data_IF_906453012239
#
_entry.id   IF_906453012239
#
_cell.length_a   1.000
_cell.length_b   1.000
_cell.length_c   1.000
_cell.angle_alpha   90.00
_cell.angle_beta   90.00
_cell.angle_gamma   90.00
#
_symmetry.space_group_name_H-M   'P 1'
#
loop_
_entity.id
_entity.type
_entity.pdbx_description
1 polymer ?
#
# COMPACT_ATOMS: atom_id res chain seq x y z
N UNK A 1 15.47 -21.62 12.78
CA UNK A 1 14.07 -22.10 11.26
C UNK A 1 13.46 -21.35 11.33
N UNK A 2 12.38 -20.34 12.93
CA UNK A 2 11.26 -19.50 12.86
C UNK A 2 11.46 -18.30 11.96
N UNK A 3 12.39 -17.76 12.06
CA UNK A 3 12.82 -16.72 11.76
C UNK A 3 13.13 -16.59 9.83
N UNK A 4 14.11 -17.49 9.23
CA UNK A 4 13.56 -17.71 7.65
C UNK A 4 12.02 -18.63 7.33
N UNK A 5 11.01 -18.93 8.17
CA UNK A 5 9.87 -18.63 7.64
C UNK A 5 9.22 -17.44 7.84
N UNK A 6 9.20 -16.94 8.39
CA UNK A 6 8.84 -15.40 8.66
C UNK A 6 8.84 -14.64 7.60
N UNK A 7 10.30 -14.96 7.36
CA UNK A 7 11.05 -13.58 5.65
C UNK A 7 10.29 -14.25 4.56
N UNK A 8 9.98 -15.47 4.19
CA UNK A 8 9.58 -16.14 3.18
C UNK A 8 7.89 -16.00 3.34
N UNK A 9 7.44 -15.85 4.49
CA UNK A 9 5.98 -15.68 4.26
C UNK A 9 5.63 -14.05 3.99
N UNK A 10 6.78 -12.99 4.62
CA UNK A 10 6.96 -11.98 4.36
C UNK A 10 7.04 -11.32 2.93
N UNK A 11 8.03 -12.36 2.23
CA UNK A 11 8.52 -11.97 0.83
C UNK A 11 6.91 -12.85 -0.09
N UNK A 12 6.37 -13.36 0.20
CA UNK A 12 5.07 -14.10 -0.59
C UNK A 12 4.28 -12.93 -0.39
N UNK A 13 4.00 -12.44 0.58
CA UNK A 13 2.34 -11.59 0.74
C UNK A 13 3.00 -10.40 0.18
N UNK A 14 4.37 -10.33 0.00
CA UNK A 14 4.93 -8.46 -0.49
C UNK A 14 4.91 -9.00 -2.12
N UNK A 15 5.43 -10.20 -2.78
CA UNK A 15 5.74 -10.45 -3.99
C UNK A 15 3.99 -10.20 -4.64
N UNK A 16 2.83 -10.89 -3.69
CA UNK A 16 1.21 -11.25 -4.16
C UNK A 16 1.05 -9.67 -4.77
N UNK A 17 1.05 -8.98 -3.63
CA UNK A 17 0.99 -7.38 -4.08
C UNK A 17 1.18 -6.88 -5.03
N UNK A 18 2.36 -7.08 -5.53
CA UNK A 18 3.09 -6.33 -6.44
C UNK A 18 3.09 -6.96 -7.73
N UNK A 19 2.46 -8.02 -8.12
CA UNK A 19 1.96 -8.59 -8.85
C UNK A 19 0.56 -8.45 -8.85
N UNK A 20 -0.20 -7.99 -8.22
CA UNK A 20 -1.56 -7.25 -8.69
C UNK A 20 -2.02 -6.45 -8.56
N UNK A 21 -1.06 -5.73 -7.75
CA UNK A 21 -0.71 -4.14 -8.80
C UNK A 21 -0.35 -3.98 -9.98
N UNK A 22 0.10 -4.98 -10.47
CA UNK A 22 0.75 -4.17 -11.55
C UNK A 22 -0.18 -5.25 -12.87
N UNK A 23 -1.16 -6.36 -12.60
CA UNK A 23 -2.29 -6.87 -13.26
C UNK A 23 -3.45 -5.82 -13.06
N UNK A 24 -3.28 -5.07 -12.35
CA UNK A 24 -4.63 -4.25 -11.77
C UNK A 24 -3.98 -2.98 -12.70
N UNK A 25 -2.78 -2.44 -12.90
CA UNK A 25 -2.28 -1.25 -13.41
C UNK A 25 -2.18 -1.91 -15.23
N UNK A 26 -1.93 -2.91 -15.50
CA UNK A 26 -1.79 -3.05 -16.81
C UNK A 26 -2.65 -3.58 -17.74
N UNK A 27 -4.42 -4.12 -16.36
CA UNK A 27 -5.38 -4.58 -16.97
C UNK A 27 -6.57 -3.46 -17.17
N UNK A 28 -5.78 -2.32 -16.89
CA UNK A 28 -6.48 -1.25 -16.72
C UNK A 28 -8.15 -1.47 -15.74
N UNK A 29 -8.12 -2.50 -14.42
CA UNK A 29 -8.14 -1.95 -13.52
C UNK A 29 -8.41 -0.90 -12.58
N UNK A 30 -7.21 -0.03 -12.26
CA UNK A 30 -6.91 0.83 -11.78
C UNK A 30 -7.06 2.23 -12.11
N UNK A 31 -7.68 2.30 -13.73
CA UNK A 31 -8.18 3.20 -14.67
C UNK A 31 -9.23 3.47 -14.25
N UNK A 32 -10.14 2.35 -14.08
CA UNK A 32 -11.48 2.52 -13.76
C UNK A 32 -11.58 3.37 -12.98
N UNK A 33 -10.60 2.32 -11.51
CA UNK A 33 -11.06 3.09 -9.58
C UNK A 33 -10.80 4.43 -9.57
N UNK A 34 -9.62 5.32 -10.63
CA UNK A 34 -9.08 6.00 -10.57
C UNK A 34 -10.25 7.50 -11.06
N UNK A 35 -11.26 6.97 -11.48
CA UNK A 35 -12.34 8.19 -12.39
C UNK A 35 -13.90 7.74 -11.06
N UNK A 36 -13.71 6.76 -10.45
CA UNK A 36 -14.49 6.64 -9.38
C UNK A 36 -14.36 7.11 -7.92
N UNK A 37 -12.64 7.59 -7.86
CA UNK A 37 -11.77 7.81 -6.76
C UNK A 37 -11.80 6.67 -5.73
N UNK A 38 -11.49 5.42 -6.51
CA UNK A 38 -11.54 3.85 -5.39
C UNK A 38 -9.95 4.10 -5.11
N UNK A 39 -9.04 4.87 -6.25
CA UNK A 39 -7.65 4.64 -5.61
C UNK A 39 -7.20 5.76 -4.62
N UNK A 40 -8.22 6.20 -3.77
CA UNK A 40 -8.24 6.69 -2.49
C UNK A 40 -8.04 5.79 -1.45
N UNK A 41 -9.14 4.77 -1.47
CA UNK A 41 -9.31 4.42 -0.22
C UNK A 41 -9.03 2.50 -0.60
N UNK A 42 -9.04 1.93 -2.01
CA UNK A 42 -8.64 0.39 -1.95
C UNK A 42 -7.09 0.08 -2.07
N UNK A 43 -5.89 1.39 -1.83
CA UNK A 43 -4.52 0.84 -1.34
C UNK A 43 -4.92 0.69 0.32
N UNK A 44 -5.47 1.72 0.74
CA UNK A 44 -5.48 1.38 2.61
C UNK A 44 -6.33 0.43 2.44
N UNK A 45 -7.49 -0.46 2.21
CA UNK A 45 -8.07 -1.23 2.63
C UNK A 45 -7.02 -2.79 2.18
N UNK A 46 -6.21 -2.74 1.23
CA UNK A 46 -5.30 -3.76 0.85
C UNK A 46 -4.32 -3.94 1.59
N UNK A 47 -3.83 -2.67 1.76
CA UNK A 47 -2.41 -2.69 3.10
C UNK A 47 -3.05 -2.87 4.93
N UNK A 48 -4.86 -3.24 5.17
CA UNK A 48 -5.00 -3.59 5.97
C UNK A 48 -5.50 -5.39 5.95
N UNK A 49 -5.89 -6.06 4.91
CA UNK A 49 -5.59 -7.21 4.44
C UNK A 49 -3.73 -7.50 4.42
N UNK A 50 -3.11 -7.02 3.97
CA UNK A 50 -1.73 -7.26 3.82
C UNK A 50 -1.05 -7.52 5.44
N UNK A 51 -1.75 -6.22 5.82
CA UNK A 51 -1.15 -6.23 7.65
C UNK A 51 -1.52 -8.02 8.57
N UNK A 52 -2.64 -7.80 7.97
CA UNK A 52 -3.01 -9.56 9.01
C UNK A 52 -2.11 -10.85 8.31
N UNK A 53 -1.80 -10.83 7.19
CA UNK A 53 -0.73 -11.66 6.60
C UNK A 53 0.41 -11.75 7.31
N UNK A 54 0.91 -10.18 7.26
CA UNK A 54 2.64 -10.03 7.83
C UNK A 54 2.60 -10.50 9.09
N UNK A 55 3.91 -10.64 9.22
CA UNK A 55 4.57 -11.38 10.66
C UNK A 55 5.79 -10.41 11.05
N UNK A 56 5.90 -10.10 12.23
CA UNK A 56 6.86 -9.61 12.76
C UNK A 56 6.18 -8.54 13.94
N UNK A 57 7.00 -7.32 14.55
CA UNK A 57 6.23 -6.06 14.82
C UNK A 57 5.32 -5.60 13.95
N UNK A 58 4.82 -4.66 14.44
CA UNK A 58 3.27 -3.66 13.94
C UNK A 58 4.07 -2.79 13.05
N UNK A 59 5.15 -1.75 13.40
CA UNK A 59 6.22 -1.02 12.64
C UNK A 59 6.71 -1.73 11.30
N UNK A 60 6.99 -2.65 11.40
CA UNK A 60 7.69 -3.79 10.05
C UNK A 60 6.41 -4.60 9.53
N UNK A 61 5.27 -4.09 9.77
CA UNK A 61 4.34 -5.09 9.53
C UNK A 61 3.61 -3.76 8.31
N UNK A 62 2.90 -2.57 9.23
CA UNK A 62 3.06 -1.36 8.62
C UNK A 62 3.90 -1.13 7.38
N UNK A 63 5.18 -1.08 7.55
CA UNK A 63 6.28 -0.40 6.45
C UNK A 63 6.27 -1.54 5.11
N UNK A 64 6.15 -3.02 5.32
CA UNK A 64 5.69 -4.18 4.63
C UNK A 64 4.74 -4.08 3.72
N UNK A 65 3.54 -3.93 4.37
CA UNK A 65 2.25 -3.64 3.66
C UNK A 65 2.01 -2.31 3.14
N UNK A 66 2.66 -0.75 3.56
CA UNK A 66 2.90 0.06 2.69
C UNK A 66 3.96 0.33 1.23
N UNK A 67 4.76 -1.03 1.63
CA UNK A 67 6.10 -0.64 0.67
C UNK A 67 5.50 -0.73 -1.07
N UNK A 68 4.48 -2.06 -1.12
CA UNK A 68 4.08 -2.30 -3.23
C UNK A 68 3.43 -0.95 -3.48
N UNK A 69 2.20 -0.49 -2.61
CA UNK A 69 2.09 0.93 -2.98
C UNK A 69 2.64 2.38 -2.74
N UNK A 70 3.66 2.45 -2.08
CA UNK A 70 4.49 3.48 -2.28
C UNK A 70 5.56 3.19 -3.49
N UNK A 71 5.93 2.31 -3.86
CA UNK A 71 7.05 1.55 -5.38
C UNK A 71 6.12 1.72 -6.57
N UNK A 72 5.17 1.54 -6.42
CA UNK A 72 4.22 1.89 -7.78
C UNK A 72 3.86 3.35 -7.46
N UNK A 73 3.72 4.33 -6.93
CA UNK A 73 3.09 5.67 -6.76
C UNK A 73 4.25 6.29 -7.10
N UNK A 74 5.36 5.88 -6.34
CA UNK A 74 6.59 7.10 -6.50
C UNK A 74 7.49 6.38 -7.54
N UNK A 75 7.25 5.32 -8.37
CA UNK A 75 7.68 4.90 -9.49
C UNK A 75 7.20 5.61 -10.67
N UNK A 76 5.50 5.91 -10.61
CA UNK A 76 4.96 6.56 -11.58
C UNK A 76 5.01 7.77 -11.31
N UNK A 77 5.18 8.84 -10.54
CA UNK A 77 5.33 10.07 -10.14
C UNK A 77 6.61 10.52 -10.50
N UNK A 78 7.68 9.88 -10.60
CA UNK A 78 9.06 9.73 -11.49
C UNK A 78 8.95 9.91 -12.96
N UNK A 79 7.82 9.29 -13.35
CA UNK A 79 7.75 8.99 -14.62
C UNK A 79 7.24 10.03 -15.50
N UNK A 80 5.66 10.29 -14.49
CA UNK A 80 5.07 11.14 -14.90
C UNK A 80 6.25 12.88 -15.40
N UNK A 81 6.96 13.28 -14.56
CA UNK A 81 8.08 14.40 -14.81
C UNK A 81 8.21 14.30 -16.16
N UNK A 82 8.37 13.43 -16.82
CA UNK A 82 8.88 13.25 -18.21
C UNK A 82 7.44 13.84 -19.11
N UNK A 83 6.04 13.68 -19.06
CA UNK A 83 5.39 13.91 -19.75
C UNK A 83 5.54 15.39 -20.13
N UNK A 84 5.20 15.94 -21.47
CA UNK A 84 4.93 17.07 -21.83
C UNK A 84 3.96 17.89 -21.89
N UNK A 85 3.07 16.70 -21.85
CA UNK A 85 1.28 17.81 -22.19
C UNK A 85 0.89 17.96 -20.71
N UNK A 86 0.69 19.42 -20.57
CA UNK A 86 0.24 19.59 -18.91
C UNK A 86 -0.69 18.60 -18.59
N UNK A 87 -1.91 18.53 -19.60
CA UNK A 87 -3.58 18.11 -19.29
C UNK A 87 -3.33 16.17 -18.49
N UNK A 88 -2.10 15.76 -19.57
CA UNK A 88 -1.48 14.66 -19.65
C UNK A 88 -1.00 14.20 -18.17
N UNK A 89 -0.19 15.26 -17.79
CA UNK A 89 1.18 15.24 -16.80
C UNK A 89 0.21 15.38 -15.38
N UNK A 90 -1.14 16.56 -15.41
CA UNK A 90 -1.64 16.65 -13.80
C UNK A 90 -2.48 15.35 -14.11
N UNK A 91 -3.35 14.87 -15.09
CA UNK A 91 -4.19 13.45 -14.54
C UNK A 91 -2.81 12.33 -14.10
N UNK A 92 -2.06 12.63 -14.64
CA UNK A 92 -1.00 11.21 -14.61
C UNK A 92 -0.49 11.36 -13.29
N UNK A 93 0.18 12.75 -12.85
CA UNK A 93 0.02 13.07 -10.97
C UNK A 93 -0.64 12.49 -10.22
N UNK A 94 -2.14 13.08 -10.66
CA UNK A 94 -3.12 12.83 -9.63
C UNK A 94 -3.97 11.31 -9.78
N UNK A 95 -3.38 10.53 -10.73
CA UNK A 95 -3.14 8.97 -10.77
C UNK A 95 -2.76 8.90 -9.71
N UNK A 96 -1.19 8.63 -9.81
CA UNK A 96 -0.27 8.01 -9.06
C UNK A 96 -0.41 8.86 -7.55
N UNK A 97 -0.95 10.10 -7.07
CA UNK A 97 -0.89 10.20 -5.97
C UNK A 97 -1.55 10.51 -5.29
N UNK A 98 -3.23 9.64 -5.46
CA UNK A 98 -3.76 9.24 -4.88
C UNK A 98 -3.48 8.02 -4.04
N UNK A 99 -3.10 6.83 -4.78
CA UNK A 99 -2.87 5.41 -3.72
C UNK A 99 -1.36 5.97 -3.33
N UNK A 100 -0.68 6.66 -2.91
CA UNK A 100 0.40 7.25 -1.98
C UNK A 100 -0.52 8.07 -0.62
N UNK A 101 -1.26 9.09 -1.44
CA UNK A 101 -2.07 9.43 -0.26
C UNK A 101 -2.93 8.62 0.51
N UNK A 102 -3.17 7.33 -0.26
CA UNK A 102 -4.16 6.12 0.33
C UNK A 102 -3.35 5.43 1.21
N UNK A 103 -2.05 5.35 0.64
CA UNK A 103 -1.11 4.57 1.25
C UNK A 103 -0.58 5.35 3.23
N UNK A 104 -0.53 6.38 2.42
CA UNK A 104 0.10 7.51 3.77
C UNK A 104 -1.08 7.42 4.81
N UNK A 105 -2.21 7.65 4.66
CA UNK A 105 -3.85 7.33 5.45
C UNK A 105 -3.25 5.79 5.80
N UNK A 106 -3.57 4.85 5.05
CA UNK A 106 -3.71 3.79 5.85
C UNK A 106 -2.59 3.22 7.04
N UNK A 107 -1.57 3.87 6.36
CA UNK A 107 -0.10 3.40 7.37
C UNK A 107 -0.61 4.28 8.34
N UNK A 108 -1.12 5.49 8.95
CA UNK A 108 -1.77 5.94 10.19
C UNK A 108 -2.63 5.45 10.75
N UNK A 109 -3.65 5.06 10.09
CA UNK A 109 -4.52 3.98 10.37
C UNK A 109 -4.54 2.95 11.40
N UNK A 110 -3.61 2.16 10.50
CA UNK A 110 -2.83 0.55 11.55
C UNK A 110 -1.78 1.27 12.34
N UNK A 111 -1.46 2.25 12.33
CA UNK A 111 -0.21 2.86 13.17
C UNK A 111 -1.30 2.86 14.85
N UNK A 112 -2.17 4.11 14.70
CA UNK A 112 -3.53 4.06 15.51
C UNK A 112 -4.04 2.88 16.07
N UNK A 113 -4.39 1.87 15.12
CA UNK A 113 -5.01 0.70 15.63
C UNK A 113 -3.85 -0.14 16.44
N UNK A 114 -2.84 -0.08 16.01
CA UNK A 114 -1.96 -1.66 16.62
C UNK A 114 -1.35 -0.46 18.04
N UNK A 115 -1.49 -0.02 18.09
CA UNK A 115 -1.15 0.80 19.26
C UNK A 115 -2.38 0.61 20.48
N UNK A 116 -3.67 0.99 20.09
CA UNK A 116 -5.18 0.86 21.01
C UNK A 116 -5.31 -0.87 21.16
N UNK A 117 -4.33 -1.85 20.20
CA UNK A 117 -4.74 -2.91 20.30
C UNK A 117 -3.12 -3.44 21.84
N UNK A 118 -2.22 -2.81 21.73
CA UNK A 118 -0.84 -2.98 22.20
C UNK A 118 -1.63 -2.49 24.25
N UNK A 119 -2.26 -1.29 24.22
CA UNK A 119 -2.91 -0.90 25.10
C UNK A 119 -4.15 -1.89 25.92
N UNK A 120 -4.71 -2.21 24.83
CA UNK A 120 -5.91 -3.13 25.61
C UNK A 120 -4.95 -4.41 26.35
N UNK A 121 -3.97 -4.71 25.44
CA UNK A 121 -3.35 -6.42 26.32
C UNK A 121 -2.85 -6.06 26.95
N UNK A 122 -2.13 -4.88 27.42
CA UNK A 122 -1.53 -4.28 28.56
C UNK A 122 -2.53 -3.83 29.95
N UNK A 123 -3.78 -3.99 29.53
CA UNK A 123 -4.51 -3.82 31.06
C UNK A 123 -5.29 -5.13 31.00
N UNK A 124 -5.09 -6.08 30.59
CA UNK A 124 -5.67 -7.51 30.82
C UNK A 124 -4.71 -8.40 31.86
N UNK A 125 -3.13 -7.78 31.95
CA UNK A 125 -2.66 -8.93 32.54
C UNK A 125 -1.96 -7.98 33.88
#
# INVERSE_FOLDING_TARGET
>A
MQGQVEILKNLKVTLIALILIAACHFGGVFGIFFWFGGLFVIPAIAMFFQYRYLSGGSIQKIILAALPWSLYSLSGLVAVQAIEHEGAQTMNQTYYSAPLYSAIIGSIVLGVWASYKGYLNERQQ
#
